data_IF_295499539328
#
_entry.id   IF_295499539328
#
_cell.length_a   1.000
_cell.length_b   1.000
_cell.length_c   1.000
_cell.angle_alpha   90.00
_cell.angle_beta   90.00
_cell.angle_gamma   90.00
#
_symmetry.space_group_name_H-M   'P 1'
#
loop_
_entity.id
_entity.type
_entity.pdbx_description
1 polymer ?
#
# COMPACT_ATOMS: atom_id res chain seq x y z
N UNK A 1 4.22 0.66 -0.18
CA UNK A 1 3.05 1.17 0.28
C UNK A 1 2.06 -0.36 0.26
N UNK A 2 1.18 -0.61 1.70
CA UNK A 2 0.51 -1.31 1.70
C UNK A 2 -0.49 -1.90 0.72
N UNK A 3 -0.95 -0.82 0.03
CA UNK A 3 -1.81 -0.88 -1.52
C UNK A 3 -1.27 -1.55 -2.44
N UNK A 4 0.08 -1.38 -2.86
CA UNK A 4 1.30 -2.09 -3.40
C UNK A 4 1.06 -3.39 -3.17
N UNK A 5 1.27 -3.61 -2.28
CA UNK A 5 1.41 -5.04 -1.69
C UNK A 5 0.23 -5.95 -1.26
N UNK A 6 -0.38 -5.34 -1.31
CA UNK A 6 -2.22 -6.07 -1.40
C UNK A 6 -2.45 -6.14 -2.62
N UNK A 7 -1.60 -5.98 -3.12
CA UNK A 7 -2.05 -6.17 -4.98
C UNK A 7 -3.03 -5.01 -5.77
N UNK A 8 -3.17 -4.33 -5.23
CA UNK A 8 -3.60 -3.06 -6.08
C UNK A 8 -3.27 -2.31 -7.32
N UNK A 9 -1.94 -2.06 -6.49
CA UNK A 9 -1.24 -1.74 -8.03
C UNK A 9 -0.80 -2.76 -9.25
N UNK A 10 -1.15 -3.85 -9.06
CA UNK A 10 -0.69 -4.92 -9.97
C UNK A 10 -2.45 -4.74 -10.52
N UNK A 11 -3.64 -5.02 -10.08
CA UNK A 11 -4.58 -5.21 -10.33
C UNK A 11 -5.42 -4.00 -11.40
N UNK A 12 -5.23 -2.43 -10.88
CA UNK A 12 -5.04 -1.44 -11.64
C UNK A 12 -4.16 -1.18 -13.00
N UNK A 13 -2.96 -1.80 -12.67
CA UNK A 13 -2.02 -1.97 -14.22
C UNK A 13 -2.70 -2.85 -15.57
N UNK A 14 -3.28 -4.16 -14.52
CA UNK A 14 -3.92 -4.84 -15.85
C UNK A 14 -5.46 -4.52 -16.28
N UNK A 15 -6.34 -4.01 -15.46
CA UNK A 15 -7.58 -3.31 -15.34
C UNK A 15 -8.63 -4.76 -14.84
N UNK A 16 -7.68 -5.11 -13.80
CA UNK A 16 -8.33 -6.40 -13.17
C UNK A 16 -9.47 -6.18 -12.44
N UNK A 17 -10.59 -6.25 -12.40
CA UNK A 17 -11.70 -5.36 -11.62
C UNK A 17 -11.96 -6.63 -10.16
N UNK A 18 -11.88 -7.53 -10.45
CA UNK A 18 -11.77 -8.78 -9.35
C UNK A 18 -10.45 -8.65 -8.77
N UNK A 19 -9.46 -8.56 -9.09
CA UNK A 19 -8.10 -7.87 -8.34
C UNK A 19 -7.87 -6.88 -7.67
N UNK A 20 -8.34 -6.21 -7.81
CA UNK A 20 -8.99 -5.11 -7.16
C UNK A 20 -9.63 -5.09 -5.98
N UNK A 21 -10.55 -5.23 -6.38
CA UNK A 21 -11.91 -6.09 -4.92
C UNK A 21 -10.84 -6.73 -4.00
N UNK A 22 -10.38 -7.79 -4.67
CA UNK A 22 -9.83 -8.85 -3.61
C UNK A 22 -8.77 -7.85 -2.78
N UNK A 23 -7.60 -7.21 -3.59
CA UNK A 23 -6.91 -6.10 -3.05
C UNK A 23 -7.46 -5.49 -2.12
N UNK A 24 -8.62 -4.73 -2.03
CA UNK A 24 -9.08 -4.26 -0.92
C UNK A 24 -9.53 -4.88 0.06
N UNK A 25 -10.20 -6.08 -0.05
CA UNK A 25 -10.29 -7.01 0.93
C UNK A 25 -9.11 -7.27 2.04
N UNK A 26 -8.03 -7.86 1.40
CA UNK A 26 -6.96 -7.88 1.78
C UNK A 26 -6.70 -6.43 2.85
N UNK A 27 -6.60 -5.58 2.40
CA UNK A 27 -6.15 -4.28 3.22
C UNK A 27 -7.16 -4.45 4.28
N UNK A 28 -8.21 -4.59 4.20
CA UNK A 28 -9.20 -4.63 5.04
C UNK A 28 -9.39 -5.74 6.23
N UNK A 29 -9.12 -6.84 5.67
CA UNK A 29 -8.69 -7.86 6.94
C UNK A 29 -7.74 -7.71 7.50
N UNK A 30 -6.23 -7.10 7.31
CA UNK A 30 -5.20 -6.45 7.97
C UNK A 30 -4.96 -5.14 8.68
N UNK A 31 -6.03 -4.64 8.39
CA UNK A 31 -6.92 -3.40 9.62
C UNK A 31 -7.76 -4.02 10.33
N UNK A 32 -8.38 -4.80 10.41
CA UNK A 32 -9.35 -5.76 11.30
C UNK A 32 -8.65 -6.16 12.09
N UNK A 33 -7.52 -7.00 11.45
CA UNK A 33 -6.78 -7.62 12.66
C UNK A 33 -6.32 -6.51 13.61
N UNK A 34 -5.27 -5.74 13.33
CA UNK A 34 -4.72 -4.69 13.47
C UNK A 34 -5.41 -3.64 14.74
N UNK A 35 -6.40 -3.03 14.63
CA UNK A 35 -8.28 -2.50 14.85
C UNK A 35 -8.23 -3.50 16.08
N UNK A 36 -8.18 -5.43 16.16
CA UNK A 36 -8.61 -6.11 16.87
C UNK A 36 -7.72 -6.57 18.00
N UNK A 37 -6.40 -6.70 18.00
CA UNK A 37 -5.35 -7.08 18.76
C UNK A 37 -5.12 -6.14 19.72
N UNK A 38 -6.00 -4.94 20.18
CA UNK A 38 -5.90 -4.43 21.46
C UNK A 38 -4.51 -3.79 21.81
N UNK A 39 -4.55 -2.37 21.96
CA UNK A 39 -3.93 -1.49 22.24
C UNK A 39 -3.80 -0.18 21.41
N UNK A 40 -2.73 0.75 21.07
CA UNK A 40 -3.23 1.60 19.86
C UNK A 40 -2.99 1.56 18.74
N UNK A 41 -3.40 1.15 17.92
CA UNK A 41 -3.37 0.78 16.43
C UNK A 41 -2.64 2.03 15.52
N UNK A 42 -1.54 1.59 14.86
CA UNK A 42 -0.76 3.06 14.01
C UNK A 42 -1.40 2.50 13.11
N UNK A 43 -1.64 3.59 11.97
CA UNK A 43 -1.52 3.52 10.84
C UNK A 43 -0.30 4.38 10.14
N UNK A 44 0.07 4.00 9.53
CA UNK A 44 0.79 5.12 8.58
C UNK A 44 0.16 5.56 7.31
N UNK A 45 0.70 6.82 7.21
CA UNK A 45 -0.01 7.88 6.54
C UNK A 45 -0.40 7.51 4.80
N UNK A 46 -0.92 7.80 4.56
CA UNK A 46 -1.61 7.48 3.35
C UNK A 46 -1.94 6.38 2.39
N UNK A 47 -2.24 4.76 3.33
CA UNK A 47 -2.67 4.14 3.64
C UNK A 47 -3.96 4.08 3.61
N UNK A 48 -4.71 4.96 4.20
CA UNK A 48 -6.20 5.11 4.64
C UNK A 48 -6.81 5.55 3.13
N UNK A 49 -5.85 6.36 2.08
CA UNK A 49 -6.16 6.45 0.63
C UNK A 49 -6.32 5.47 -0.71
N UNK A 50 -5.21 4.31 0.18
CA UNK A 50 -4.95 3.13 -1.06
C UNK A 50 -3.56 3.50 -1.91
N UNK A 51 -2.67 4.78 -1.15
CA UNK A 51 -1.66 5.18 -2.21
C UNK A 51 -0.86 4.34 -2.45
N UNK A 52 -0.61 3.79 -3.65
CA UNK A 52 0.35 3.26 -4.39
C UNK A 52 1.68 3.77 -3.98
N UNK A 53 2.46 2.40 -4.42
CA UNK A 53 4.05 2.94 -4.50
C UNK A 53 4.84 4.35 -5.31
N UNK A 54 5.18 5.16 -4.47
CA UNK A 54 6.26 6.35 -5.36
C UNK A 54 7.65 5.72 -5.65
N UNK A 55 7.34 5.94 -7.33
CA UNK A 55 8.84 5.11 -8.29
C UNK A 55 9.48 7.07 -8.43
N UNK A 56 8.94 7.72 -8.54
CA UNK A 56 9.59 8.87 -8.40
C UNK A 56 10.72 9.38 -8.31
N UNK A 57 10.89 8.49 -6.68
CA UNK A 57 12.81 8.65 -5.79
C UNK A 57 13.91 8.19 -6.59
N UNK A 58 13.35 7.15 -7.76
CA UNK A 58 14.49 7.13 -8.82
C UNK A 58 14.98 8.28 -9.43
N UNK A 59 14.31 8.70 -9.72
CA UNK A 59 15.01 10.42 -10.52
C UNK A 59 15.28 11.48 -9.61
N UNK A 60 15.27 11.26 -8.26
CA UNK A 60 16.06 12.17 -7.03
C UNK A 60 17.36 11.63 -6.87
N UNK A 61 18.60 12.16 -7.35
CA UNK A 61 19.83 12.06 -6.89
C UNK A 61 20.13 11.86 -5.72
N UNK A 62 19.32 12.28 -4.56
CA UNK A 62 19.24 12.60 -3.72
C UNK A 62 18.72 11.38 -2.84
N UNK A 63 17.96 10.42 -3.40
CA UNK A 63 16.69 9.26 -3.07
C UNK A 63 17.24 8.40 -3.58
N UNK A 64 17.79 8.09 -4.83
CA UNK A 64 17.30 7.22 -5.70
C UNK A 64 18.52 5.65 -4.51
N UNK A 65 19.69 6.12 -3.86
CA UNK A 65 19.90 5.07 -3.85
C UNK A 65 19.37 4.34 -2.40
N UNK A 66 18.30 4.86 -1.83
CA UNK A 66 17.48 3.86 -0.62
C UNK A 66 16.15 3.82 -1.30
N UNK A 67 15.77 2.37 -2.06
CA UNK A 67 14.61 1.89 -1.99
C UNK A 67 13.32 2.03 -1.06
N UNK A 68 14.10 2.47 0.25
CA UNK A 68 12.68 2.71 0.96
C UNK A 68 12.04 3.86 1.06
N UNK A 69 12.05 5.12 -0.18
CA UNK A 69 12.07 5.81 -0.11
C UNK A 69 10.57 5.45 -1.54
N UNK A 70 10.56 4.29 -1.98
CA UNK A 70 9.08 4.16 -2.59
C UNK A 70 7.80 3.70 -2.03
N UNK A 71 7.47 4.33 -0.86
CA UNK A 71 6.70 3.95 -0.26
C UNK A 71 5.66 5.12 0.43
#
# INVERSE_FOLDING_TARGET
SLASLCGLEGALKSNDSKGIDDAVKRMMLLYGITFSIGGIPLLYSSDEVGKLNDYSYRLDDTKKHDDRWVN
#
